data_IF_498162702548
#
_entry.id   IF_498162702548
#
_cell.length_a   1.000
_cell.length_b   1.000
_cell.length_c   1.000
_cell.angle_alpha   90.00
_cell.angle_beta   90.00
_cell.angle_gamma   90.00
#
_symmetry.space_group_name_H-M   'P 1'
#
loop_
_entity.id
_entity.type
_entity.pdbx_description
1 polymer ?
#
# COMPACT_ATOMS: atom_id res chain seq x y z
N UNK A 1 -4.34 10.32 0.02
CA UNK A 1 -5.11 9.29 0.38
C UNK A 1 -4.28 8.34 1.34
N UNK A 2 -3.20 7.83 1.46
CA UNK A 2 -2.43 7.30 2.85
C UNK A 2 -3.23 8.60 3.84
N UNK A 3 -2.43 9.43 3.95
CA UNK A 3 -2.57 10.66 4.95
C UNK A 3 -4.52 10.29 5.38
N UNK A 4 -5.07 10.45 4.37
CA UNK A 4 -6.71 11.01 5.01
C UNK A 4 -7.40 9.22 5.36
N UNK A 5 -6.58 8.43 4.73
CA UNK A 5 -7.28 7.01 5.70
C UNK A 5 -6.68 6.89 7.04
N UNK A 6 -5.17 7.33 7.21
CA UNK A 6 -4.86 7.26 8.27
C UNK A 6 -5.30 8.06 9.34
N UNK A 7 -6.20 9.57 9.37
CA UNK A 7 -6.30 10.66 9.83
C UNK A 7 -8.25 9.90 10.24
N UNK A 8 -8.46 9.51 8.76
CA UNK A 8 -10.17 8.80 9.06
C UNK A 8 -9.92 7.01 8.91
N UNK A 9 -10.10 6.38 9.53
CA UNK A 9 -9.87 5.04 9.48
C UNK A 9 -10.97 3.99 9.02
N UNK A 10 -12.00 4.58 8.95
CA UNK A 10 -13.51 4.43 8.50
C UNK A 10 -13.57 4.25 7.03
N UNK A 11 -12.83 5.51 6.23
CA UNK A 11 -12.90 5.28 5.04
C UNK A 11 -12.37 4.26 4.46
N UNK A 12 -11.18 3.34 4.19
CA UNK A 12 -11.12 2.31 3.88
C UNK A 12 -11.86 1.43 3.53
N UNK A 13 -12.91 1.46 4.71
CA UNK A 13 -13.95 0.19 4.71
C UNK A 13 -15.58 0.66 3.80
N UNK A 14 -15.15 2.27 4.02
CA UNK A 14 -16.69 3.02 3.14
C UNK A 14 -16.18 2.89 2.21
N UNK A 15 -14.73 2.97 1.47
CA UNK A 15 -14.77 2.71 -0.35
C UNK A 15 -14.57 1.24 -0.82
N UNK A 16 -14.55 0.27 -0.03
CA UNK A 16 -14.51 -1.09 -0.09
C UNK A 16 -15.88 -1.65 -0.20
N UNK A 17 -17.01 -1.18 0.71
CA UNK A 17 -18.33 -1.44 0.57
C UNK A 17 -18.79 -0.78 -0.52
N UNK A 18 -18.06 0.31 -1.37
CA UNK A 18 -19.27 0.88 -2.48
C UNK A 18 -18.41 1.05 -3.37
N UNK A 19 -18.29 -0.47 -4.53
CA UNK A 19 -17.49 -0.58 -5.32
C UNK A 19 -17.88 0.21 -6.98
N UNK A 20 -17.88 1.14 -7.51
CA UNK A 20 -17.82 1.87 -8.68
C UNK A 20 -18.85 2.73 -8.56
N UNK A 21 -19.16 3.17 -6.99
CA UNK A 21 -19.42 4.51 -6.79
C UNK A 21 -18.76 5.76 -7.22
N UNK A 22 -19.00 7.08 -7.09
CA UNK A 22 -19.01 8.10 -7.25
C UNK A 22 -17.88 8.65 -6.88
N UNK A 23 -17.40 7.99 -5.40
CA UNK A 23 -15.96 8.31 -4.50
C UNK A 23 -14.84 7.77 -5.48
N UNK A 24 -15.16 6.31 -5.67
CA UNK A 24 -14.19 5.37 -6.23
C UNK A 24 -13.62 5.81 -7.60
N UNK A 25 -14.80 6.35 -8.66
CA UNK A 25 -14.95 6.49 -9.77
C UNK A 25 -14.05 7.89 -9.92
N UNK A 26 -14.10 8.81 -9.26
CA UNK A 26 -13.55 10.14 -9.24
C UNK A 26 -11.74 9.61 -8.86
N UNK A 27 -11.41 9.07 -7.83
CA UNK A 27 -10.44 8.40 -7.53
C UNK A 27 -9.69 7.97 -8.97
N UNK A 28 -9.87 7.03 -9.52
CA UNK A 28 -10.12 6.22 -10.58
C UNK A 28 -9.38 7.20 -11.69
N UNK A 29 -10.76 7.81 -11.92
CA UNK A 29 -10.28 9.53 -12.93
C UNK A 29 -8.73 10.13 -12.68
N UNK A 30 -8.82 10.44 -11.50
CA UNK A 30 -7.39 11.25 -11.48
C UNK A 30 -6.73 10.49 -11.67
N UNK A 31 -6.43 9.17 -11.42
CA UNK A 31 -5.02 7.91 -11.37
C UNK A 31 -4.83 7.60 -13.40
N UNK A 32 -5.98 7.19 -13.70
CA UNK A 32 -6.04 7.13 -15.04
C UNK A 32 -5.60 8.58 -15.88
N UNK A 33 -5.80 9.79 -15.78
CA UNK A 33 -5.11 11.03 -16.52
C UNK A 33 -3.39 11.02 -15.98
N UNK A 34 -2.83 10.68 -14.86
CA UNK A 34 -1.10 10.16 -14.90
C UNK A 34 -1.09 9.45 -15.43
N UNK A 35 -1.57 7.99 -15.61
CA UNK A 35 -1.33 6.84 -16.39
C UNK A 35 -1.28 7.30 -17.73
N UNK A 36 -2.34 8.26 -18.42
CA UNK A 36 -2.25 8.79 -20.01
C UNK A 36 -1.04 9.87 -20.07
N UNK A 37 -1.19 10.74 -18.82
CA UNK A 37 -0.17 11.64 -18.89
C UNK A 37 1.15 11.34 -18.92
N UNK A 38 2.05 10.53 -19.05
CA UNK A 38 3.29 9.33 -18.45
C UNK A 38 3.31 8.24 -19.83
N UNK A 39 2.60 8.53 -20.74
CA UNK A 39 2.28 8.32 -21.99
C UNK A 39 2.23 6.46 -22.60
N UNK A 40 1.56 6.09 -20.76
CA UNK A 40 1.10 3.92 -21.11
C UNK A 40 0.33 4.15 -22.61
N UNK A 41 0.80 3.30 -23.43
CA UNK A 41 -0.03 2.88 -24.06
C UNK A 41 -1.36 2.60 -24.19
N UNK A 42 -2.68 2.68 -24.90
CA UNK A 42 -4.27 2.38 -24.53
C UNK A 42 -4.59 1.61 -24.11
N UNK A 43 -4.07 0.02 -24.56
CA UNK A 43 -4.15 -1.29 -24.86
C UNK A 43 -3.79 -1.37 -23.41
N UNK A 44 -2.95 -0.69 -22.13
CA UNK A 44 -2.05 -1.09 -20.64
C UNK A 44 -2.73 -0.09 -19.61
N UNK A 45 -3.61 1.18 -20.19
CA UNK A 45 -4.25 1.63 -19.07
C UNK A 45 -5.07 1.47 -17.81
N UNK A 46 -5.57 0.89 -18.76
CA UNK A 46 -6.78 -0.10 -17.72
C UNK A 46 -6.04 -0.78 -16.79
N UNK A 47 -4.83 -1.51 -16.95
CA UNK A 47 -4.24 -2.51 -15.94
C UNK A 47 -3.29 -1.45 -14.99
N UNK A 48 -2.74 -0.78 -15.78
CA UNK A 48 -2.08 0.39 -15.05
C UNK A 48 -3.05 1.39 -13.93
N UNK A 49 -3.78 1.99 -14.64
CA UNK A 49 -4.76 2.94 -13.61
C UNK A 49 -5.66 1.81 -11.98
N UNK A 50 -5.37 0.66 -12.33
CA UNK A 50 -6.06 -0.39 -11.58
C UNK A 50 -5.34 -1.18 -10.30
N UNK A 51 -3.50 -1.25 -11.12
CA UNK A 51 -2.57 -1.84 -10.44
C UNK A 51 -2.35 -0.42 -9.28
N UNK A 52 -2.60 1.05 -9.56
CA UNK A 52 -2.34 2.22 -8.68
C UNK A 52 -3.51 2.32 -7.69
N UNK A 53 -4.63 1.80 -8.37
CA UNK A 53 -5.83 1.91 -7.44
C UNK A 53 -6.14 1.19 -6.24
N UNK A 54 -5.41 -0.30 -6.74
CA UNK A 54 -5.53 -1.51 -5.60
C UNK A 54 -4.32 -1.11 -4.89
N UNK A 55 -3.22 -0.87 -5.45
CA UNK A 55 -2.08 -1.00 -4.60
C UNK A 55 -2.62 0.49 -3.45
N UNK A 56 -3.31 1.87 -3.55
CA UNK A 56 -3.18 3.04 -2.82
C UNK A 56 -4.37 2.27 -2.09
N UNK A 57 -5.39 1.97 -2.23
CA UNK A 57 -6.41 1.51 -1.45
C UNK A 57 -6.15 0.10 -0.50
N UNK A 58 -5.36 -0.21 -0.85
CA UNK A 58 -4.44 -1.74 0.02
C UNK A 58 -3.60 -1.36 0.93
N UNK A 59 -2.72 -0.70 0.55
CA UNK A 59 -1.76 -0.17 1.60
C UNK A 59 -2.47 1.07 2.50
N UNK A 60 -3.25 2.19 2.13
CA UNK A 60 -3.54 2.80 2.79
C UNK A 60 -4.62 2.24 3.69
N UNK A 61 -5.44 1.40 4.04
CA UNK A 61 -6.33 0.58 4.24
C UNK A 61 -5.93 -0.42 5.30
N UNK A 62 -4.40 -1.30 4.48
CA UNK A 62 -3.78 -2.06 5.80
C UNK A 62 -3.43 -0.87 7.28
N UNK A 63 -2.26 0.18 6.49
CA UNK A 63 -2.03 0.87 7.36
C UNK A 63 -3.05 1.24 8.50
N UNK A 64 -4.56 1.90 8.21
CA UNK A 64 -4.75 2.44 8.81
C UNK A 64 -5.47 1.45 9.92
N UNK A 65 -6.00 -0.04 9.71
CA UNK A 65 -5.98 -0.68 10.35
C UNK A 65 -4.97 -1.64 11.17
N UNK A 66 -3.68 -0.87 10.97
CA UNK A 66 -2.85 -1.40 11.86
C UNK A 66 -3.08 -0.55 12.69
N UNK A 67 -3.56 0.92 12.43
CA UNK A 67 -3.18 1.83 13.84
C UNK A 67 -4.60 2.03 14.47
N UNK A 68 -5.68 1.50 14.30
CA UNK A 68 -6.49 1.07 15.09
C UNK A 68 -5.95 -0.03 15.88
N UNK A 69 -5.61 -0.99 15.66
CA UNK A 69 -5.72 -2.63 16.47
C UNK A 69 -4.22 -1.58 17.46
N UNK A 70 -3.37 -0.89 17.34
CA UNK A 70 -2.49 -1.01 17.77
C UNK A 70 -2.71 0.17 19.07
N UNK A 71 -3.98 1.18 18.76
CA UNK A 71 -4.26 2.08 19.64
C UNK A 71 -5.67 0.97 20.60
N UNK A 72 -6.25 0.38 20.26
CA UNK A 72 -7.26 -0.46 20.71
C UNK A 72 -6.99 -1.04 21.65
N UNK A 73 -5.21 -1.71 21.45
CA UNK A 73 -3.94 -2.80 22.57
C UNK A 73 -3.31 -1.69 23.18
N UNK A 74 -3.57 -0.31 23.40
CA UNK A 74 -2.84 0.62 24.00
C UNK A 74 -1.33 0.67 23.51
N UNK A 75 -1.38 0.35 22.48
CA UNK A 75 0.20 0.11 22.19
C UNK A 75 0.62 1.29 21.30
N UNK A 76 2.07 1.57 21.56
CA UNK A 76 2.69 2.93 20.92
C UNK A 76 3.02 2.13 19.50
N UNK A 77 3.07 2.87 18.45
CA UNK A 77 3.63 1.71 17.36
C UNK A 77 4.72 1.24 17.31
N UNK A 78 6.12 1.78 18.09
CA UNK A 78 7.09 1.52 17.89
C UNK A 78 6.81 -0.31 18.81
N UNK A 79 6.54 -0.13 19.83
CA UNK A 79 5.98 -1.22 20.71
C UNK A 79 5.50 -2.18 19.74
N UNK A 80 4.50 -2.39 18.98
CA UNK A 80 3.52 -2.86 18.17
C UNK A 80 4.64 -3.27 17.13
N UNK A 81 5.33 -2.78 16.66
CA UNK A 81 6.35 -3.40 15.45
C UNK A 81 7.69 -4.28 15.80
N UNK A 82 8.47 -3.99 16.70
CA UNK A 82 8.84 -4.35 17.54
C UNK A 82 8.24 -5.86 17.79
N UNK A 83 7.21 -6.32 18.38
CA UNK A 83 6.80 -7.14 19.01
C UNK A 83 6.72 -8.18 17.83
N UNK A 84 6.25 -7.49 16.31
CA UNK A 84 5.50 -8.07 15.21
C UNK A 84 7.20 -8.48 15.05
N UNK A 85 8.25 -8.03 14.93
CA UNK A 85 9.50 -8.48 14.54
C UNK A 85 10.06 -9.40 15.54
N UNK A 86 9.81 -9.28 16.54
CA UNK A 86 9.86 -10.28 17.71
C UNK A 86 9.51 -11.93 16.98
N UNK A 87 8.34 -11.42 16.72
CA UNK A 87 7.73 -12.58 16.79
C UNK A 87 8.44 -13.37 15.47
N UNK A 88 8.56 -12.95 14.00
CA UNK A 88 9.04 -13.18 12.98
C UNK A 88 10.66 -13.65 13.17
N UNK A 89 11.17 -13.22 14.41
CA UNK A 89 11.97 -13.32 14.46
C UNK A 89 12.90 -14.66 14.91
N UNK A 90 11.50 -15.01 15.60
CA UNK A 90 10.98 -16.31 16.22
C UNK A 90 10.74 -17.93 15.56
N UNK A 91 10.36 -17.29 14.06
CA UNK A 91 9.81 -18.40 13.22
C UNK A 91 11.01 -19.37 12.81
N UNK A 92 10.60 -20.83 12.36
CA UNK A 92 11.75 -21.38 11.84
C UNK A 92 12.52 -21.22 10.65
N UNK A 93 13.72 -21.05 10.57
CA UNK A 93 14.57 -20.39 9.70
C UNK A 93 14.54 -21.51 8.56
N UNK A 94 14.53 -22.71 8.28
CA UNK A 94 14.21 -22.88 6.91
C UNK A 94 12.77 -23.18 6.43
N UNK A 95 11.79 -23.11 6.95
CA UNK A 95 10.41 -22.77 6.28
C UNK A 95 10.22 -21.26 6.42
N UNK A 96 10.66 -19.88 7.08
CA UNK A 96 10.61 -19.07 6.87
C UNK A 96 11.32 -18.29 6.62
N UNK A 97 12.55 -18.42 5.73
CA UNK A 97 13.75 -18.03 5.70
C UNK A 97 13.94 -16.21 5.56
N UNK A 98 12.65 -15.79 4.73
CA UNK A 98 12.51 -14.27 3.90
C UNK A 98 12.26 -14.05 5.26
N UNK A 99 10.94 -14.33 6.16
CA UNK A 99 10.21 -13.27 6.93
C UNK A 99 11.43 -12.85 8.14
N UNK A 100 12.07 -14.43 8.64
CA UNK A 100 13.54 -13.90 9.59
C UNK A 100 14.04 -13.16 9.40
N UNK A 101 14.88 -13.14 8.02
CA UNK A 101 15.88 -11.97 6.80
C UNK A 101 15.56 -10.49 7.27
N UNK A 102 13.96 -10.41 6.81
CA UNK A 102 13.26 -9.12 6.99
C UNK A 102 12.81 -8.44 8.41
N UNK A 103 12.71 -9.61 9.29
CA UNK A 103 12.52 -8.87 10.53
C UNK A 103 12.69 -7.82 11.91
N UNK A 104 14.26 -7.73 11.01
CA UNK A 104 14.73 -6.36 11.66
C UNK A 104 14.66 -5.07 11.22
N UNK A 105 14.25 -5.27 9.67
CA UNK A 105 13.30 -4.39 8.24
C UNK A 105 11.74 -4.03 9.34
N UNK A 106 11.48 -4.77 9.71
CA UNK A 106 9.92 -4.45 10.12
C UNK A 106 9.84 -4.12 11.19
N UNK A 107 11.11 -3.97 12.37
CA UNK A 107 10.93 -3.13 13.38
C UNK A 107 11.00 -1.71 13.26
N UNK A 108 11.84 -1.23 11.84
CA UNK A 108 12.27 -0.21 11.85
C UNK A 108 11.78 0.69 10.56
N UNK A 109 11.36 0.22 9.83
CA UNK A 109 10.30 0.51 8.88
C UNK A 109 9.78 1.78 9.08
N UNK A 110 9.45 2.78 7.79
CA UNK A 110 8.29 3.83 8.06
C UNK A 110 7.44 3.63 7.07
N UNK A 111 6.18 3.57 7.31
CA UNK A 111 4.99 3.29 7.03
C UNK A 111 4.59 4.45 5.44
N UNK A 112 5.52 5.09 5.64
CA UNK A 112 4.82 6.49 4.98
C UNK A 112 5.97 6.35 3.99
N UNK A 113 6.77 6.13 3.85
CA UNK A 113 8.45 5.77 2.91
C UNK A 113 8.46 5.00 2.21
N UNK A 114 7.86 3.72 2.59
CA UNK A 114 7.72 1.80 2.71
C UNK A 114 6.41 2.66 1.00
N UNK A 115 5.19 3.46 1.39
CA UNK A 115 3.81 3.71 0.89
C UNK A 115 4.31 4.75 -0.76
N UNK A 116 5.36 5.53 -0.37
CA UNK A 116 5.90 5.98 -1.52
C UNK A 116 6.78 5.37 -2.69
N UNK A 117 7.71 4.57 -1.80
CA UNK A 117 8.67 3.58 -2.30
C UNK A 117 7.45 2.64 -3.66
N UNK A 118 6.41 1.78 -3.05
CA UNK A 118 5.57 1.32 -3.56
C UNK A 118 5.47 2.06 -4.76
N UNK A 119 4.62 3.02 -4.70
CA UNK A 119 4.24 3.95 -5.73
C UNK A 119 5.20 3.95 -6.77
N UNK A 120 6.60 4.34 -6.64
CA UNK A 120 7.21 4.74 -7.38
C UNK A 120 7.79 3.10 -8.52
N UNK A 121 8.19 2.08 -7.37
CA UNK A 121 7.76 0.86 -8.42
C UNK A 121 6.72 0.44 -9.47
N UNK A 122 5.85 0.93 -8.76
CA UNK A 122 4.70 0.93 -9.92
C UNK A 122 5.01 2.06 -11.21
N UNK A 123 4.99 3.11 -11.36
CA UNK A 123 5.48 4.70 -11.70
C UNK A 123 6.65 4.06 -12.89
N UNK A 124 7.12 3.27 -12.25
CA UNK A 124 8.96 2.80 -13.04
C UNK A 124 8.46 1.20 -14.05
N UNK A 125 7.38 0.45 -13.54
CA UNK A 125 7.24 -0.59 -14.06
C UNK A 125 6.21 0.29 -15.23
N UNK A 126 5.62 1.07 -15.48
CA UNK A 126 4.67 1.84 -16.20
C UNK A 126 5.66 2.27 -17.68
N UNK A 127 6.43 3.37 -16.64
CA UNK A 127 8.14 3.78 -17.97
C UNK A 127 8.13 2.98 -18.64
N UNK A 128 8.69 1.64 -18.40
CA UNK A 128 9.64 0.36 -18.82
C UNK A 128 8.50 0.21 -19.88
N UNK A 129 7.03 0.03 -19.58
CA UNK A 129 5.81 -0.30 -20.60
C UNK A 129 5.84 0.43 -22.32
N UNK A 130 6.60 1.58 -21.69
CA UNK A 130 6.81 2.78 -22.82
C UNK A 130 7.95 2.76 -23.45
N UNK A 131 9.14 1.98 -22.95
CA UNK A 131 10.63 2.22 -23.59
C UNK A 131 10.77 0.47 -24.51
N UNK A 132 9.49 -0.43 -23.99
CA UNK A 132 9.23 -1.69 -25.07
C UNK A 132 8.53 -1.43 -26.00
N UNK A 133 8.72 -0.64 -26.61
CA UNK A 133 8.14 0.06 -27.84
C UNK A 133 9.13 0.28 -29.07
#
# INVERSE_FOLDING_TARGET
MFEAMDAHPWLGSALSRAPGQLPTVRILERLGRQVDALGVPQDRQWMAACALLNYLLGVSGQNAANAVIAHEKGLERAHFLDTLAGAWSRLDAQAFPFARKVAGQLRAHDDRADFLAGIDLIVHGMQALQAGR
#
